data_IF_590290366461
#
_entry.id   IF_590290366461
#
_cell.length_a   1.000
_cell.length_b   1.000
_cell.length_c   1.000
_cell.angle_alpha   90.00
_cell.angle_beta   90.00
_cell.angle_gamma   90.00
#
_symmetry.space_group_name_H-M   'P 1'
#
loop_
_entity.id
_entity.type
_entity.pdbx_description
1 polymer ?
#
# COMPACT_ATOMS: atom_id res chain seq x y z
N UNK A 1 11.74 -33.90 -7.65
CA UNK A 1 12.43 -33.51 -9.33
C UNK A 1 11.32 -33.62 -10.23
N UNK A 2 10.10 -32.70 -10.07
CA UNK A 2 8.69 -32.92 -10.91
C UNK A 2 8.81 -32.19 -12.11
N UNK A 3 8.52 -32.60 -12.73
CA UNK A 3 9.25 -32.54 -14.82
C UNK A 3 7.83 -31.89 -15.29
N UNK A 4 7.67 -30.55 -14.90
CA UNK A 4 5.97 -29.74 -15.36
C UNK A 4 5.61 -29.96 -16.89
N UNK A 5 5.38 -30.82 -17.70
CA UNK A 5 6.13 -30.73 -19.23
C UNK A 5 4.37 -29.74 -19.77
N UNK A 6 5.38 -28.79 -20.34
CA UNK A 6 4.44 -27.50 -21.01
C UNK A 6 3.64 -28.34 -22.11
N UNK A 7 2.43 -28.29 -22.22
CA UNK A 7 1.67 -28.84 -23.30
C UNK A 7 1.38 -27.39 -24.17
N UNK A 8 2.44 -27.53 -25.43
CA UNK A 8 1.85 -26.32 -26.04
C UNK A 8 1.03 -26.90 -27.61
N UNK A 9 -0.59 -26.70 -27.33
CA UNK A 9 -1.15 -26.92 -28.14
C UNK A 9 -1.12 -26.00 -29.86
N UNK A 10 -0.49 -26.62 -30.63
CA UNK A 10 -0.64 -25.90 -31.89
C UNK A 10 -2.18 -25.97 -32.36
N UNK A 11 -3.04 -24.71 -32.33
CA UNK A 11 -4.35 -24.56 -33.04
C UNK A 11 -3.80 -24.17 -34.36
N UNK A 12 -4.01 -25.39 -35.57
CA UNK A 12 -3.90 -25.46 -37.26
C UNK A 12 -4.72 -24.76 -37.69
N UNK A 13 -4.90 -23.76 -37.28
CA UNK A 13 -6.00 -22.56 -38.11
C UNK A 13 -6.06 -23.53 -39.73
N UNK A 14 -7.04 -24.02 -40.28
CA UNK A 14 -7.30 -24.40 -41.42
C UNK A 14 -8.08 -23.89 -42.21
N UNK A 15 -7.09 -23.09 -42.77
CA UNK A 15 -7.09 -22.08 -43.82
C UNK A 15 -7.95 -21.98 -45.15
N UNK A 16 -8.76 -22.80 -45.13
CA UNK A 16 -9.56 -23.23 -46.49
C UNK A 16 -10.52 -22.12 -46.82
N UNK A 17 -10.78 -21.13 -45.96
CA UNK A 17 -11.98 -20.16 -46.35
C UNK A 17 -11.71 -19.05 -46.76
N UNK A 18 -10.57 -18.82 -46.45
CA UNK A 18 -9.91 -17.21 -46.59
C UNK A 18 -9.30 -17.17 -48.28
N UNK A 19 -8.67 -18.09 -48.64
CA UNK A 19 -8.18 -18.60 -49.80
C UNK A 19 -9.46 -18.44 -50.75
N UNK A 20 -10.50 -19.12 -50.66
CA UNK A 20 -11.47 -19.53 -51.68
C UNK A 20 -12.04 -17.69 -51.99
N UNK A 21 -11.77 -16.64 -51.46
CA UNK A 21 -11.90 -15.57 -51.68
C UNK A 21 -11.33 -14.86 -52.68
N UNK A 22 -9.51 -14.75 -52.48
CA UNK A 22 -8.70 -14.21 -53.01
C UNK A 22 -8.48 -14.87 -54.52
N UNK A 23 -8.05 -14.11 -55.41
CA UNK A 23 -8.92 -14.59 -56.80
C UNK A 23 -10.10 -14.26 -57.71
N UNK A 24 -10.56 -14.04 -56.59
CA UNK A 24 -13.04 -13.57 -57.48
C UNK A 24 -12.73 -12.08 -57.69
N UNK A 25 -13.13 -11.95 -58.88
CA UNK A 25 -13.16 -10.66 -59.67
C UNK A 25 -13.75 -9.40 -58.72
N UNK A 26 -13.07 -8.25 -58.42
CA UNK A 26 -13.75 -7.55 -58.29
C UNK A 26 -14.27 -6.14 -58.72
N UNK A 27 -15.00 -5.20 -58.32
CA UNK A 27 -15.71 -3.87 -59.35
C UNK A 27 -14.84 -3.23 -59.66
N UNK A 28 -13.31 -2.42 -58.85
CA UNK A 28 -12.55 -1.42 -59.69
C UNK A 28 -11.71 -1.53 -58.56
N UNK A 29 -10.57 -1.40 -58.80
CA UNK A 29 -8.93 -1.58 -58.11
C UNK A 29 -8.82 -0.19 -57.12
N UNK A 30 -8.61 -0.66 -56.08
CA UNK A 30 -8.05 0.71 -55.21
C UNK A 30 -9.06 -0.05 -53.85
N UNK A 31 -10.26 -0.33 -54.05
CA UNK A 31 -11.70 -0.94 -52.84
C UNK A 31 -11.05 -1.64 -52.23
N UNK A 32 -11.82 -2.02 -51.19
CA UNK A 32 -11.15 -3.02 -49.93
C UNK A 32 -12.45 -3.21 -48.85
N UNK A 33 -12.03 -4.58 -49.10
CA UNK A 33 -13.52 -5.45 -47.91
C UNK A 33 -12.79 -6.80 -46.49
N UNK A 34 -13.88 -6.47 -45.77
CA UNK A 34 -13.02 -7.50 -45.05
C UNK A 34 -14.19 -8.49 -44.39
N UNK A 35 -13.64 -9.82 -44.57
CA UNK A 35 -14.39 -10.94 -44.82
C UNK A 35 -13.87 -12.28 -44.02
N UNK A 36 -14.81 -12.68 -43.09
CA UNK A 36 -14.23 -13.08 -41.78
C UNK A 36 -12.86 -12.87 -40.79
N UNK A 37 -12.35 -11.50 -40.50
CA UNK A 37 -11.85 -10.78 -40.19
C UNK A 37 -9.93 -10.76 -40.92
N UNK A 38 -10.55 -11.13 -42.46
CA UNK A 38 -9.42 -10.75 -43.61
C UNK A 38 -9.46 -9.59 -43.99
N UNK A 39 -8.88 -9.03 -44.42
CA UNK A 39 -8.89 -7.52 -45.43
C UNK A 39 -8.14 -8.05 -46.41
N UNK A 40 -9.04 -7.20 -48.18
CA UNK A 40 -8.79 -7.89 -49.17
C UNK A 40 -8.85 -6.43 -49.49
N UNK A 41 -7.42 -6.63 -50.56
CA UNK A 41 -7.44 -5.25 -51.46
C UNK A 41 -7.95 -5.65 -53.14
N UNK A 42 -8.35 -5.11 -54.16
CA UNK A 42 -8.71 -5.84 -55.17
C UNK A 42 -7.60 -5.26 -56.23
N UNK A 43 -6.81 -5.69 -56.64
CA UNK A 43 -6.03 -5.49 -57.65
C UNK A 43 -5.98 -5.91 -58.81
N UNK A 44 -5.53 -4.82 -59.84
CA UNK A 44 -5.81 -4.94 -60.94
C UNK A 44 -4.92 -5.84 -61.97
N UNK A 45 -4.84 -7.03 -62.43
CA UNK A 45 -4.18 -8.07 -63.05
C UNK A 45 -3.45 -7.64 -64.10
N UNK A 46 -3.00 -7.69 -64.60
CA UNK A 46 -2.18 -7.37 -65.98
C UNK A 46 -2.41 -8.28 -66.97
N UNK A 47 -3.19 -8.36 -68.16
CA UNK A 47 -3.32 -9.32 -69.25
C UNK A 47 -1.79 -9.65 -69.72
N UNK A 48 -1.99 -10.81 -69.49
CA UNK A 48 -0.69 -11.45 -70.51
C UNK A 48 -0.83 -11.65 -72.03
N UNK A 49 -2.26 -11.45 -72.39
CA UNK A 49 -2.25 -11.62 -73.69
C UNK A 49 -2.90 -9.99 -74.59
N UNK A 50 -1.64 -9.29 -75.49
CA UNK A 50 -2.06 -7.88 -76.09
C UNK A 50 -3.30 -7.91 -76.72
N UNK A 51 -3.84 -6.90 -76.11
CA UNK A 51 -5.76 -6.50 -76.62
C UNK A 51 -6.84 -6.79 -75.27
N UNK A 52 -6.24 -7.70 -74.51
CA UNK A 52 -6.81 -8.08 -73.52
C UNK A 52 -7.06 -7.13 -72.39
N UNK A 53 -8.37 -6.60 -71.70
CA UNK A 53 -9.20 -5.92 -70.67
C UNK A 53 -8.66 -6.22 -69.52
N UNK A 54 -7.52 -6.03 -68.87
CA UNK A 54 -6.92 -6.16 -67.11
C UNK A 54 -8.30 -6.05 -66.83
N UNK A 55 -8.52 -7.37 -65.51
CA UNK A 55 -9.43 -7.91 -65.05
C UNK A 55 -8.58 -7.67 -63.22
N UNK A 56 -9.97 -6.55 -62.39
CA UNK A 56 -9.04 -6.38 -61.56
C UNK A 56 -9.32 -8.12 -60.06
N UNK A 57 -9.11 -8.18 -59.25
CA UNK A 57 -8.94 -9.17 -58.24
C UNK A 57 -9.08 -8.71 -56.91
N UNK A 58 -9.99 -9.79 -56.30
CA UNK A 58 -9.44 -10.03 -54.77
C UNK A 58 -8.11 -10.66 -54.18
N UNK A 59 -7.34 -9.50 -53.92
CA UNK A 59 -5.84 -9.97 -53.32
C UNK A 59 -5.97 -10.02 -51.58
N UNK A 60 -5.45 -10.97 -50.78
CA UNK A 60 -5.62 -11.08 -49.19
C UNK A 60 -4.95 -10.05 -48.94
N UNK A 61 -5.09 -8.76 -48.37
CA UNK A 61 -4.04 -7.37 -47.53
C UNK A 61 -3.01 -8.19 -47.01
N UNK A 62 -1.46 -8.73 -47.00
CA UNK A 62 -0.68 -9.09 -46.26
C UNK A 62 -0.68 -7.72 -44.89
N UNK A 63 -1.19 -6.76 -44.72
CA UNK A 63 -1.08 -5.56 -43.82
C UNK A 63 -1.39 -6.66 -42.49
N UNK A 64 -0.47 -7.06 -42.20
CA UNK A 64 -0.81 -7.09 -40.29
C UNK A 64 -2.35 -6.10 -40.36
N UNK A 65 -2.92 -7.19 -39.22
CA UNK A 65 -4.11 -6.72 -38.57
C UNK A 65 -3.35 -5.71 -37.75
N UNK A 66 -3.38 -4.40 -37.45
CA UNK A 66 -3.65 -3.61 -36.61
C UNK A 66 -4.32 -4.55 -35.57
N UNK A 67 -3.73 -5.57 -34.61
CA UNK A 67 -3.89 -5.51 -33.11
C UNK A 67 -3.90 -4.22 -32.44
N UNK A 68 -4.90 -3.85 -32.16
CA UNK A 68 -5.88 -2.66 -31.50
C UNK A 68 -5.11 -3.49 -30.41
N UNK A 69 -4.07 -2.69 -29.56
CA UNK A 69 -3.37 -3.39 -28.52
C UNK A 69 -4.57 -2.00 -27.83
N UNK A 70 -5.89 -2.60 -27.14
CA UNK A 70 -6.03 -2.34 -25.65
C UNK A 70 -5.40 -2.49 -24.66
N UNK A 71 -4.61 -1.43 -24.64
CA UNK A 71 -3.43 -0.86 -23.62
C UNK A 71 -4.56 -0.97 -22.30
N UNK A 72 -4.34 -2.08 -21.66
CA UNK A 72 -4.51 -2.48 -20.26
C UNK A 72 -4.38 -1.17 -19.26
N UNK A 73 -4.25 -0.72 -19.00
CA UNK A 73 -3.72 -0.13 -18.15
C UNK A 73 -3.94 -0.38 -16.98
N UNK A 74 -3.02 -1.86 -16.40
CA UNK A 74 -2.96 -2.04 -15.26
C UNK A 74 -2.73 -0.97 -14.48
N UNK A 75 -4.25 -0.97 -13.38
CA UNK A 75 -3.94 0.28 -12.46
C UNK A 75 -2.84 -0.55 -11.47
N UNK A 76 -2.19 0.59 -11.08
CA UNK A 76 -1.09 0.19 -10.14
C UNK A 76 -1.72 0.35 -8.81
N UNK A 77 -1.82 -0.76 -8.24
CA UNK A 77 -2.52 -1.00 -6.86
C UNK A 77 -1.92 0.21 -5.87
N UNK A 78 -2.41 0.65 -4.59
CA UNK A 78 -1.78 1.33 -3.10
C UNK A 78 -0.51 0.37 -2.69
N UNK A 79 -0.28 -0.96 -2.64
CA UNK A 79 0.64 -1.96 -2.42
C UNK A 79 1.65 -2.03 -3.09
N UNK A 80 1.22 -1.36 -4.87
CA UNK A 80 2.43 -1.11 -6.08
C UNK A 80 3.23 -0.15 -5.95
N UNK A 81 2.68 0.80 -5.00
CA UNK A 81 2.83 2.49 -5.51
C UNK A 81 1.79 3.38 -5.73
N UNK A 82 0.72 2.98 -6.05
CA UNK A 82 -0.28 3.73 -6.73
C UNK A 82 -1.06 4.48 -5.60
N UNK A 83 -2.47 5.08 -6.02
CA UNK A 83 -3.16 5.99 -4.99
C UNK A 83 -3.73 5.05 -4.25
N UNK A 84 -3.47 5.16 -3.06
CA UNK A 84 -4.35 4.52 -1.82
C UNK A 84 -5.50 5.34 -1.20
N UNK A 85 -6.47 4.31 -0.79
CA UNK A 85 -7.79 4.76 0.36
C UNK A 85 -7.39 4.18 1.43
N UNK A 86 -8.32 4.67 2.47
CA UNK A 86 -8.22 4.16 3.85
C UNK A 86 -8.90 2.76 3.47
N UNK A 87 -8.11 1.79 3.90
CA UNK A 87 -8.37 0.50 3.90
C UNK A 87 -7.58 -0.21 3.45
N UNK A 88 -6.93 0.40 2.12
CA UNK A 88 -6.07 -0.45 1.19
C UNK A 88 -4.79 -1.31 1.81
N UNK A 89 -4.37 -2.04 1.12
CA UNK A 89 -3.28 -2.87 1.57
C UNK A 89 -1.97 -1.77 1.38
N UNK A 90 -1.07 -1.41 2.13
CA UNK A 90 -0.19 -0.72 1.80
C UNK A 90 1.23 -1.34 1.10
N UNK A 91 2.11 -0.28 0.97
CA UNK A 91 3.64 -1.65 0.67
C UNK A 91 4.51 -2.38 1.58
N UNK A 92 3.86 -1.73 2.80
CA UNK A 92 4.78 -2.76 3.71
C UNK A 92 3.85 -3.71 3.74
N UNK A 93 2.66 -4.09 3.41
CA UNK A 93 1.82 -5.34 3.56
C UNK A 93 0.71 -5.05 4.94
N UNK A 94 0.62 -3.44 5.63
CA UNK A 94 -0.23 -3.59 6.38
C UNK A 94 -1.36 -2.37 6.07
N UNK A 95 -2.30 -1.96 6.94
CA UNK A 95 -3.54 -1.55 6.33
C UNK A 95 -3.17 0.29 6.44
N UNK A 96 -3.86 0.64 5.34
CA UNK A 96 -3.20 2.06 5.26
C UNK A 96 -4.73 2.82 5.84
N UNK A 97 -4.60 3.37 7.11
CA UNK A 97 -5.60 4.27 8.06
C UNK A 97 -5.50 5.39 7.73
N UNK A 98 -4.73 6.12 7.89
CA UNK A 98 -4.72 7.43 7.40
C UNK A 98 -4.11 7.85 6.25
N UNK A 99 -5.06 9.10 5.31
CA UNK A 99 -4.27 9.53 3.77
C UNK A 99 -4.86 11.19 4.28
N UNK A 100 -3.69 11.78 4.00
CA UNK A 100 -3.21 12.95 4.48
C UNK A 100 -4.01 13.94 3.54
N UNK A 101 -5.10 15.32 3.97
CA UNK A 101 -5.36 15.89 3.02
C UNK A 101 -4.21 16.88 2.41
N UNK A 102 -3.33 17.21 2.62
CA UNK A 102 -2.46 17.69 2.37
C UNK A 102 -0.60 17.06 2.55
N UNK A 103 0.48 16.75 1.67
CA UNK A 103 1.62 16.05 1.76
C UNK A 103 2.12 16.56 3.28
N UNK A 104 2.85 15.69 4.44
CA UNK A 104 3.43 15.89 5.13
C UNK A 104 4.91 15.43 5.30
N UNK A 105 5.84 15.67 6.58
CA UNK A 105 7.04 15.44 6.59
C UNK A 105 7.29 15.09 7.71
N UNK A 106 8.04 13.92 7.76
CA UNK A 106 8.05 12.77 8.23
C UNK A 106 9.48 12.72 9.02
N UNK A 107 9.56 13.68 10.02
CA UNK A 107 10.80 13.88 10.66
C UNK A 107 11.74 13.40 11.75
N UNK A 108 13.09 13.30 11.21
CA UNK A 108 13.90 12.19 11.30
C UNK A 108 14.07 11.20 10.48
N UNK A 109 13.36 10.90 9.61
CA UNK A 109 13.21 9.55 8.11
C UNK A 109 14.27 10.29 7.36
N UNK A 110 15.55 9.13 7.59
CA UNK A 110 16.67 9.39 7.02
C UNK A 110 16.17 8.13 5.61
N UNK A 111 16.00 6.76 5.48
CA UNK A 111 15.51 5.96 4.70
C UNK A 111 14.15 5.69 4.41
N UNK A 112 13.63 6.20 4.80
CA UNK A 112 11.84 5.91 4.89
C UNK A 112 12.10 6.50 3.27
N UNK A 113 10.53 5.30 2.65
CA UNK A 113 10.37 5.59 1.59
C UNK A 113 9.85 7.19 1.57
N UNK A 114 9.34 7.96 2.01
CA UNK A 114 9.44 9.67 2.03
C UNK A 114 10.05 10.39 3.32
N UNK A 115 10.28 11.68 3.31
CA UNK A 115 10.83 12.47 3.96
C UNK A 115 10.12 13.58 4.25
N UNK A 116 9.68 14.10 3.14
CA UNK A 116 9.20 15.55 3.14
C UNK A 116 7.92 15.27 2.08
N UNK A 117 7.57 14.16 1.61
CA UNK A 117 5.66 14.29 0.61
C UNK A 117 4.95 13.11 1.14
N UNK A 118 5.27 12.88 2.65
CA UNK A 118 4.58 11.51 3.19
C UNK A 118 3.16 12.08 2.57
N UNK A 119 2.09 10.91 2.58
CA UNK A 119 0.58 10.71 1.68
C UNK A 119 0.24 9.80 2.73
N UNK A 120 0.57 9.16 3.37
CA UNK A 120 -0.21 8.02 4.20
C UNK A 120 0.29 7.39 4.90
N UNK A 121 -0.51 7.02 6.27
CA UNK A 121 0.29 6.77 7.15
C UNK A 121 -0.52 4.62 6.69
N UNK A 122 0.74 4.03 7.16
CA UNK A 122 -0.31 2.05 7.21
C UNK A 122 0.01 1.62 8.64
N UNK A 123 -1.12 0.52 9.07
CA UNK A 123 -0.79 -0.23 10.49
C UNK A 123 0.12 -0.89 9.92
N UNK A 124 0.98 -2.05 10.98
CA UNK A 124 0.91 -3.13 10.54
C UNK A 124 -0.36 -4.21 11.12
N UNK A 125 -0.11 -5.48 10.03
CA UNK A 125 -1.40 -6.52 10.22
C UNK A 125 -1.10 -6.78 11.77
N UNK A 126 -2.53 -7.85 12.16
CA UNK A 126 -2.83 -8.30 13.61
C UNK A 126 -1.56 -9.08 14.08
N UNK A 127 -1.02 -9.30 12.77
CA UNK A 127 -0.17 -10.89 13.25
C UNK A 127 1.54 -10.21 13.69
N UNK A 128 1.45 -9.19 13.57
CA UNK A 128 2.90 -8.56 13.70
C UNK A 128 3.79 -8.98 14.77
N UNK A 129 3.54 -9.31 15.95
CA UNK A 129 4.00 -9.59 16.50
C UNK A 129 3.80 -11.56 17.34
N UNK A 130 3.67 -11.79 16.52
CA UNK A 130 3.48 -13.36 16.14
C UNK A 130 2.75 -13.63 17.45
N UNK A 131 1.79 -13.04 18.48
CA UNK A 131 1.10 -13.12 19.32
C UNK A 131 -0.49 -13.12 18.89
N UNK A 132 -1.75 -13.51 19.87
CA UNK A 132 -2.55 -13.40 19.81
C UNK A 132 -3.47 -12.08 19.84
N UNK A 133 -3.19 -11.08 18.80
CA UNK A 133 -3.59 -10.45 19.14
C UNK A 133 -2.41 -8.60 19.27
N UNK A 134 -2.83 -7.27 19.52
CA UNK A 134 -1.37 -6.91 19.69
C UNK A 134 -1.04 -6.97 20.78
N UNK A 135 0.74 -6.99 20.64
CA UNK A 135 2.12 -7.12 21.70
C UNK A 135 1.53 -5.70 22.72
N UNK A 136 1.60 -6.27 24.35
CA UNK A 136 1.53 -5.93 25.63
C UNK A 136 2.65 -4.93 26.17
N UNK A 137 3.10 -3.98 26.16
CA UNK A 137 4.72 -4.25 27.09
C UNK A 137 4.54 -2.23 27.58
N UNK A 138 5.73 -2.33 28.05
CA UNK A 138 5.73 -0.52 28.69
C UNK A 138 6.02 0.23 27.93
N UNK A 139 5.70 1.23 27.95
CA UNK A 139 6.46 3.04 27.00
C UNK A 139 7.91 2.53 26.82
N UNK A 140 8.89 2.46 27.69
CA UNK A 140 9.94 1.96 27.87
C UNK A 140 10.24 0.82 29.09
N UNK A 141 11.56 0.27 28.60
CA UNK A 141 12.21 -0.46 29.21
C UNK A 141 12.27 -0.46 31.08
N UNK A 142 12.03 -1.13 31.95
CA UNK A 142 12.74 -1.02 33.30
C UNK A 142 14.33 -0.90 33.28
N UNK A 143 14.97 0.46 33.44
CA UNK A 143 16.36 0.44 33.29
C UNK A 143 16.97 1.36 33.86
N UNK A 144 17.52 0.94 34.75
CA UNK A 144 18.20 1.83 35.95
C UNK A 144 19.66 2.59 35.57
N UNK A 145 19.86 3.41 35.42
CA UNK A 145 21.58 4.14 34.78
C UNK A 145 21.57 5.29 36.24
N UNK A 146 22.40 5.28 37.19
CA UNK A 146 23.36 6.52 37.53
C UNK A 146 22.40 7.14 38.67
N UNK A 147 21.44 5.81 39.40
CA UNK A 147 20.02 5.89 40.22
C UNK A 147 18.97 6.22 39.43
N UNK A 148 18.74 7.05 38.50
CA UNK A 148 17.83 6.89 37.36
C UNK A 148 17.24 5.85 36.26
N UNK A 149 15.61 5.77 36.82
CA UNK A 149 14.85 4.41 36.00
C UNK A 149 14.08 5.19 34.49
N UNK A 150 14.61 4.65 34.02
CA UNK A 150 13.73 5.01 32.15
C UNK A 150 12.52 5.11 32.28
N UNK A 151 11.90 4.81 33.41
CA UNK A 151 9.78 4.94 33.63
C UNK A 151 9.96 6.32 34.15
N UNK A 152 10.65 6.93 35.03
CA UNK A 152 10.99 8.20 35.40
C UNK A 152 11.48 9.17 34.69
N UNK A 153 12.06 9.01 33.93
CA UNK A 153 13.16 9.91 33.28
C UNK A 153 12.77 10.35 31.76
N UNK A 154 12.45 11.52 31.99
CA UNK A 154 12.29 11.90 30.03
C UNK A 154 13.19 11.87 28.96
N UNK A 155 12.76 10.82 28.10
CA UNK A 155 13.54 11.43 26.86
C UNK A 155 13.15 12.48 25.85
N UNK A 156 14.71 13.45 25.93
CA UNK A 156 14.85 14.42 25.28
C UNK A 156 14.22 13.63 23.70
N UNK A 157 13.45 14.82 22.95
CA UNK A 157 12.87 14.97 21.73
C UNK A 157 11.64 14.14 21.72
N UNK A 158 11.47 13.24 22.44
CA UNK A 158 9.67 12.27 22.32
C UNK A 158 8.77 13.01 22.49
N UNK A 159 8.46 14.42 23.05
CA UNK A 159 7.60 15.10 22.88
C UNK A 159 6.34 15.47 21.67
N UNK A 160 6.97 14.88 20.85
CA UNK A 160 6.30 15.52 19.20
C UNK A 160 4.75 14.82 19.31
N UNK A 161 3.70 15.48 18.84
CA UNK A 161 2.62 14.94 19.04
C UNK A 161 2.19 14.79 17.64
N UNK A 162 2.33 15.85 16.76
CA UNK A 162 1.34 16.08 15.49
C UNK A 162 1.72 14.94 14.74
N UNK A 163 1.03 14.64 13.64
CA UNK A 163 1.45 13.67 12.20
C UNK A 163 2.66 13.97 11.80
N UNK A 164 3.44 13.16 11.60
CA UNK A 164 5.05 13.16 10.74
C UNK A 164 5.92 13.21 12.21
N UNK A 165 5.51 13.12 13.30
CA UNK A 165 6.76 13.51 14.16
C UNK A 165 6.90 11.71 15.31
N UNK A 166 5.99 11.11 14.63
CA UNK A 166 6.27 9.64 15.69
C UNK A 166 7.24 8.68 15.24
N UNK A 167 7.64 9.03 13.95
CA UNK A 167 9.52 8.44 13.60
C UNK A 167 10.98 8.47 14.37
N UNK A 168 10.22 9.98 14.44
CA UNK A 168 11.74 10.75 15.23
C UNK A 168 11.54 10.68 16.70
N UNK A 169 10.45 10.76 17.85
CA UNK A 169 9.74 10.08 19.26
C UNK A 169 10.64 8.76 19.32
N UNK A 170 9.99 7.71 18.29
CA UNK A 170 10.70 6.81 18.08
C UNK A 170 11.94 6.23 17.75
N UNK A 171 12.85 7.02 17.54
CA UNK A 171 14.41 6.97 16.98
C UNK A 171 14.99 7.36 18.83
N UNK A 172 14.51 8.48 19.48
CA UNK A 172 14.67 9.31 20.60
C UNK A 172 14.46 8.25 21.77
N UNK A 173 13.34 7.68 22.12
CA UNK A 173 13.25 6.66 22.66
C UNK A 173 14.10 5.40 22.57
N UNK A 174 14.25 5.08 21.21
CA UNK A 174 15.58 4.28 21.40
C UNK A 174 16.44 4.04 21.67
N UNK A 175 17.32 5.81 21.55
CA UNK A 175 17.97 6.06 21.73
C UNK A 175 18.66 6.11 23.10
N UNK A 176 17.42 5.77 24.11
CA UNK A 176 17.75 5.97 25.66
C UNK A 176 18.58 4.55 26.07
N UNK A 177 19.27 4.76 26.59
CA UNK A 177 20.13 3.57 27.23
C UNK A 177 18.83 2.07 28.31
N UNK A 178 19.27 1.34 27.54
CA UNK A 178 18.38 -0.08 27.85
C UNK A 178 17.22 -0.45 27.64
N UNK A 179 16.51 0.62 26.25
CA UNK A 179 15.68 0.04 26.03
C UNK A 179 15.36 -0.72 24.94
N UNK A 180 14.97 -2.37 25.34
CA UNK A 180 15.33 -3.16 24.56
C UNK A 180 13.51 -3.80 23.46
N UNK A 181 13.71 -4.34 22.36
CA UNK A 181 12.49 -4.93 21.67
C UNK A 181 10.90 -5.81 22.98
N UNK A 182 12.30 -6.35 23.93
CA UNK A 182 11.18 -6.99 24.85
C UNK A 182 10.30 -6.20 25.45
N UNK A 183 10.36 -4.90 25.88
CA UNK A 183 9.86 -4.42 27.19
C UNK A 183 10.02 -2.74 26.80
N UNK A 184 10.03 -2.18 25.28
CA UNK A 184 10.21 -1.11 25.16
C UNK A 184 9.00 -0.98 23.94
N UNK A 185 7.80 0.07 23.90
CA UNK A 185 6.93 0.25 22.93
C UNK A 185 7.44 0.29 21.58
N UNK A 186 8.18 1.56 21.65
CA UNK A 186 9.11 2.16 20.27
C UNK A 186 10.27 1.44 20.03
N UNK A 187 10.65 0.57 20.29
CA UNK A 187 12.17 -0.28 20.33
C UNK A 187 11.26 -1.67 19.42
N UNK A 188 10.22 -2.52 20.06
CA UNK A 188 9.21 -3.25 19.84
C UNK A 188 9.13 -2.62 18.20
N UNK A 189 8.40 -1.40 17.95
CA UNK A 189 7.83 -1.14 16.64
C UNK A 189 9.14 -1.21 15.05
N UNK A 190 9.92 -0.79 15.97
CA UNK A 190 11.08 -0.60 15.16
C UNK A 190 11.78 -1.60 14.41
N UNK A 191 11.65 -2.25 15.64
CA UNK A 191 12.32 -3.67 15.20
C UNK A 191 11.47 -4.55 14.43
N UNK A 192 10.17 -4.13 13.99
CA UNK A 192 9.15 -5.24 12.96
C UNK A 192 9.90 -4.46 11.41
N UNK A 193 9.60 -5.55 10.75
CA UNK A 193 10.57 -5.51 9.23
C UNK A 193 9.38 -6.03 8.10
N UNK A 194 7.79 -6.02 8.54
CA UNK A 194 6.86 -6.51 7.74
C UNK A 194 6.94 -5.70 6.56
N UNK A 195 6.93 -6.86 5.61
CA UNK A 195 6.79 -6.22 3.85
C UNK A 195 8.10 -5.87 3.18
N UNK A 196 9.27 -6.21 4.18
CA UNK A 196 10.41 -6.00 3.95
C UNK A 196 10.92 -4.55 3.93
N UNK A 197 9.80 -4.28 5.10
CA UNK A 197 10.26 -2.69 5.28
C UNK A 197 11.13 -2.31 6.48
N UNK A 198 12.08 -1.66 7.43
CA UNK A 198 12.63 -0.89 7.80
C UNK A 198 12.27 -0.03 8.85
N UNK A 199 11.16 0.89 8.08
CA UNK A 199 10.54 2.35 8.47
C UNK A 199 9.88 2.04 9.22
N UNK A 200 9.37 1.39 9.98
CA UNK A 200 8.32 0.90 10.79
C UNK A 200 8.59 1.93 12.05
N UNK A 201 7.62 2.34 12.75
CA UNK A 201 7.43 3.26 14.27
C UNK A 201 6.48 3.31 14.85
N UNK A 202 6.49 3.55 16.24
CA UNK A 202 5.18 3.94 17.22
C UNK A 202 4.85 5.23 16.44
N UNK A 203 3.45 5.11 16.31
CA UNK A 203 3.16 6.70 16.27
C UNK A 203 2.83 7.47 17.01
N UNK A 204 3.13 8.49 17.18
CA UNK A 204 2.54 10.02 18.00
C UNK A 204 0.96 9.94 17.90
N UNK A 205 1.08 10.66 18.95
CA UNK A 205 -0.81 10.66 19.74
C UNK A 205 -1.55 11.10 18.60
N UNK A 206 -1.10 12.06 17.49
CA UNK A 206 -2.13 12.48 17.01
C UNK A 206 -2.27 11.17 15.31
N UNK A 207 -0.70 10.65 15.30
CA UNK A 207 -1.32 9.30 14.22
C UNK A 207 -1.61 8.30 14.84
N UNK A 208 -1.67 8.61 16.23
CA UNK A 208 -2.94 7.03 16.88
C UNK A 208 -4.27 7.30 17.39
N UNK A 209 -4.41 8.79 17.05
CA UNK A 209 -5.80 9.23 16.83
C UNK A 209 -6.44 8.80 15.79
N UNK A 210 -5.37 9.00 14.72
CA UNK A 210 -6.34 8.89 13.04
C UNK A 210 -5.96 7.26 13.03
N UNK A 211 -5.59 6.28 13.92
CA UNK A 211 -5.21 4.72 13.93
C UNK A 211 -6.79 3.96 14.96
N UNK A 212 -7.01 5.34 15.35
CA UNK A 212 -8.39 4.93 15.98
C UNK A 212 -9.50 5.23 15.24
N UNK A 213 -9.68 6.35 14.49
CA UNK A 213 -10.56 6.59 13.69
C UNK A 213 -11.07 5.53 12.78
N UNK A 214 -10.01 5.01 12.62
CA UNK A 214 -9.66 3.69 11.48
C UNK A 214 -10.29 2.58 12.11
N UNK A 215 -9.54 2.22 13.25
CA UNK A 215 -9.86 0.92 13.39
C UNK A 215 -11.26 0.76 14.17
N UNK A 216 -11.83 2.25 14.66
CA UNK A 216 -13.28 1.96 14.88
C UNK A 216 -14.25 2.21 14.49
N UNK A 217 -13.79 2.53 12.95
CA UNK A 217 -14.88 3.11 11.96
C UNK A 217 -16.28 4.29 12.40
N UNK A 218 -15.37 4.85 13.21
CA UNK A 218 -16.36 5.85 13.26
C UNK A 218 -16.68 7.15 12.03
N UNK A 219 -16.51 6.88 10.80
CA UNK A 219 -17.25 7.82 10.26
C UNK A 219 -16.42 9.61 9.86
N UNK A 220 -15.61 9.54 10.98
CA UNK A 220 -14.49 10.83 10.74
C UNK A 220 -13.71 10.95 9.60
N UNK A 221 -13.89 11.69 9.01
CA UNK A 221 -12.93 12.43 7.84
C UNK A 221 -11.34 12.03 8.47
N UNK A 222 -10.48 11.47 7.61
CA UNK A 222 -9.47 11.38 7.97
C UNK A 222 -8.61 12.46 7.79
N UNK A 223 -7.66 13.02 8.18
CA UNK A 223 -6.69 14.25 8.42
C UNK A 223 -7.76 15.31 9.05
N UNK A 224 -9.08 14.91 9.31
CA UNK A 224 -9.48 16.19 10.09
C UNK A 224 -8.77 16.17 11.50
N UNK A 225 -8.78 17.61 11.97
CA UNK A 225 -8.87 17.71 13.51
C UNK A 225 -9.20 17.29 14.66
N UNK A 226 -10.30 16.24 14.23
CA UNK A 226 -11.47 15.57 15.29
C UNK A 226 -10.95 14.92 15.74
N UNK A 227 -11.32 14.67 17.63
CA UNK A 227 -10.74 13.48 18.09
C UNK A 227 -11.84 12.18 17.63
N UNK A 228 -11.04 11.40 18.13
CA UNK A 228 -11.69 9.76 17.82
C UNK A 228 -12.93 9.63 18.82
N UNK A 229 -13.95 9.13 18.05
CA UNK A 229 -15.60 9.29 18.90
C UNK A 229 -16.52 8.50 18.07
N UNK A 230 -16.83 7.89 19.33
CA UNK A 230 -18.08 6.42 18.34
C UNK A 230 -17.48 5.00 17.83
N UNK A 231 -18.28 5.20 17.11
CA UNK A 231 -17.71 3.59 16.04
C UNK A 231 -18.18 2.59 16.63
N UNK A 232 -17.75 1.13 15.76
CA UNK A 232 -18.04 -0.11 16.55
C UNK A 232 -16.39 -0.77 17.21
N UNK A 233 -16.73 -2.18 17.78
CA UNK A 233 -15.42 -2.56 18.36
C UNK A 233 -14.24 -2.59 17.16
N UNK A 234 -13.03 -2.02 18.18
CA UNK A 234 -11.58 -2.47 16.74
C UNK A 234 -11.77 -3.72 16.56
N UNK A 235 -12.18 -4.68 17.10
CA UNK A 235 -12.06 -6.06 16.73
C UNK A 235 -12.51 -6.26 15.34
N UNK A 236 -13.47 -5.92 14.99
CA UNK A 236 -14.07 -5.72 13.78
C UNK A 236 -13.13 -5.56 12.41
N UNK A 237 -11.63 -4.74 12.74
CA UNK A 237 -10.96 -4.43 11.80
C UNK A 237 -9.15 -4.71 12.46
N UNK A 238 -9.22 -5.87 13.16
CA UNK A 238 -8.14 -6.47 13.53
C UNK A 238 -7.22 -5.70 14.83
N UNK A 239 -8.37 -4.88 15.21
CA UNK A 239 -7.06 -4.35 16.67
C UNK A 239 -8.04 -4.81 18.16
N UNK A 240 -6.75 -4.80 18.77
CA UNK A 240 -7.41 -5.38 20.14
C UNK A 240 -8.42 -3.75 20.60
N UNK A 241 -9.43 -4.61 22.09
CA UNK A 241 -10.12 -3.72 22.71
C UNK A 241 -9.72 -3.21 23.50
N UNK A 242 -8.53 -2.20 23.62
CA UNK A 242 -7.84 -1.86 24.55
C UNK A 242 -7.71 -0.28 24.39
N UNK A 243 -6.14 0.02 25.09
CA UNK A 243 -5.28 1.37 25.15
C UNK A 243 -4.24 1.10 24.32
N UNK A 244 -3.81 2.20 23.18
CA UNK A 244 -2.56 1.69 22.47
C UNK A 244 -1.38 2.87 23.04
N UNK A 245 -0.57 2.33 23.15
CA UNK A 245 0.54 3.79 23.36
C UNK A 245 1.17 4.37 22.27
N UNK A 246 1.45 5.63 21.87
CA UNK A 246 1.81 6.51 21.25
C UNK A 246 3.65 6.68 21.07
N UNK A 247 4.29 7.22 20.64
CA UNK A 247 5.59 7.09 20.82
C UNK A 247 5.21 8.74 21.82
N UNK A 248 4.61 10.54 21.71
CA UNK A 248 4.28 10.95 22.18
C UNK A 248 4.51 10.89 24.24
N UNK A 249 5.57 11.36 24.90
CA UNK A 249 6.00 11.55 25.70
C UNK A 249 5.04 12.84 26.16
N UNK A 250 4.82 13.05 27.89
CA UNK A 250 4.11 14.22 27.99
C UNK A 250 4.55 14.50 29.51
N UNK A 251 5.13 13.78 29.90
CA UNK A 251 5.83 14.16 31.39
C UNK A 251 7.23 12.90 31.71
N UNK A 252 8.20 13.27 32.41
CA UNK A 252 9.33 12.38 32.95
C UNK A 252 8.72 11.05 32.99
N UNK A 253 7.84 10.69 33.91
CA UNK A 253 7.06 9.64 33.80
C UNK A 253 5.96 9.04 33.02
N UNK A 254 5.48 10.15 32.34
CA UNK A 254 4.23 9.73 31.58
C UNK A 254 4.30 9.73 29.96
N UNK A 255 3.71 8.91 29.29
CA UNK A 255 3.13 9.20 27.73
C UNK A 255 1.95 9.10 27.56
N UNK A 256 2.08 9.52 25.94
CA UNK A 256 0.05 9.70 25.90
C UNK A 256 -0.18 8.43 24.88
N UNK A 257 -1.46 7.34 25.72
CA UNK A 257 -1.85 6.75 24.65
C UNK A 257 -3.10 6.57 23.87
N UNK A 258 -4.08 5.73 22.85
CA UNK A 258 -5.09 6.24 22.57
C UNK A 258 -5.84 4.99 23.10
N UNK A 259 -7.00 5.89 23.63
CA UNK A 259 -8.49 4.69 23.86
C UNK A 259 -9.13 4.43 22.77
N UNK A 260 -8.91 3.02 22.43
CA UNK A 260 -9.54 2.24 21.19
C UNK A 260 -10.69 1.73 21.80
N UNK A 261 -11.17 1.45 23.17
CA UNK A 261 -12.25 0.74 23.67
C UNK A 261 -13.14 1.61 23.92
N UNK A 262 -13.30 2.58 24.07
CA UNK A 262 -14.60 3.26 23.95
C UNK A 262 -14.44 5.12 22.90
N UNK A 263 -13.49 4.42 22.06
CA UNK A 263 -12.80 6.10 21.40
C UNK A 263 -12.89 7.27 22.22
N UNK A 264 -12.20 7.58 22.74
CA UNK A 264 -11.96 8.99 23.37
C UNK A 264 -11.23 9.25 23.22
N UNK A 265 -10.82 10.72 23.90
CA UNK A 265 -9.42 11.73 23.63
C UNK A 265 -8.33 10.90 24.22
N UNK A 266 -7.49 11.14 23.58
CA UNK A 266 -6.04 10.38 24.09
C UNK A 266 -6.00 11.22 25.38
N UNK A 267 -5.25 10.03 26.12
CA UNK A 267 -4.76 10.48 27.48
C UNK A 267 -3.39 9.42 27.91
N UNK A 268 -2.71 9.87 28.89
CA UNK A 268 -1.83 9.68 29.59
C UNK A 268 -1.55 8.37 30.62
N UNK A 269 -0.70 7.82 30.13
CA UNK A 269 -0.32 6.95 31.65
C UNK A 269 1.34 6.94 31.98
N UNK A 270 1.33 5.86 33.01
CA UNK A 270 3.14 6.45 33.38
C UNK A 270 3.47 5.20 32.91
N UNK A 271 4.88 5.13 32.49
CA UNK A 271 5.68 4.79 31.25
C UNK A 271 5.55 3.27 31.29
N UNK A 272 5.55 2.70 32.72
CA UNK A 272 5.54 1.59 33.37
C UNK A 272 4.39 0.44 33.26
N UNK A 273 3.49 1.20 32.77
CA UNK A 273 1.69 0.63 32.26
C UNK A 273 2.16 -0.10 31.14
N UNK A 274 1.50 -1.28 31.08
CA UNK A 274 1.45 -2.02 30.12
C UNK A 274 0.30 -2.33 29.00
N UNK A 275 0.55 -1.58 27.55
CA UNK A 275 -0.77 -1.82 27.26
C UNK A 275 -0.32 -2.19 25.63
N UNK A 276 -1.68 -1.93 24.16
CA UNK A 276 -1.22 -2.71 23.52
C UNK A 276 -0.23 -1.67 22.65
N UNK A 277 0.37 -2.29 21.79
CA UNK A 277 1.42 -1.52 20.66
C UNK A 277 0.85 -2.24 19.33
N UNK A 278 1.05 -1.27 18.20
CA UNK A 278 0.82 -1.21 17.02
C UNK A 278 2.03 -0.92 15.90
N UNK A 279 2.81 -1.04 15.60
CA UNK A 279 3.63 -0.47 14.36
C UNK A 279 3.28 -0.08 13.80
N UNK A 280 3.25 1.57 12.95
CA UNK A 280 3.11 2.17 12.05
C UNK A 280 3.81 2.48 10.97
N UNK A 281 4.22 3.11 9.60
CA UNK A 281 5.04 3.10 8.69
C UNK A 281 3.66 4.28 7.79
N UNK A 282 4.89 5.82 7.28
CA UNK A 282 4.41 6.14 6.38
C UNK A 282 5.33 6.23 5.02
N UNK A 283 4.72 6.78 4.19
CA UNK A 283 4.88 6.32 2.79
C UNK A 283 4.01 7.41 1.93
N UNK A 284 4.19 7.53 0.61
CA UNK A 284 4.05 8.35 -0.55
C UNK A 284 4.46 8.98 -1.31
#
# INVERSE_FOLDING_TARGET
MVISTVLVIFLSLNGTSAQAQAGAKCPKAGQTRTIKGVSYICTAKASVKKGAKATAVWVASSIPATTSSTTTTVKVTCAQGGVCAVGDSGPGGGIVFYVAPAPFTQIGAKDSMCTTSCKYLEAAPSTWSNAAGDLKISWVSDYTTNFANNWWTAVSGADGVAVGTGYQNSLDIAAQAGNIVASSAAVASRAYAGGGKTDWFLGSRDEMNELCKYARKTGQASGSATVCAGGVSPSARGFSVDYYWSSSEVAADGAWFQDLITASASASATKNFTTSVRPVRAFG
#
